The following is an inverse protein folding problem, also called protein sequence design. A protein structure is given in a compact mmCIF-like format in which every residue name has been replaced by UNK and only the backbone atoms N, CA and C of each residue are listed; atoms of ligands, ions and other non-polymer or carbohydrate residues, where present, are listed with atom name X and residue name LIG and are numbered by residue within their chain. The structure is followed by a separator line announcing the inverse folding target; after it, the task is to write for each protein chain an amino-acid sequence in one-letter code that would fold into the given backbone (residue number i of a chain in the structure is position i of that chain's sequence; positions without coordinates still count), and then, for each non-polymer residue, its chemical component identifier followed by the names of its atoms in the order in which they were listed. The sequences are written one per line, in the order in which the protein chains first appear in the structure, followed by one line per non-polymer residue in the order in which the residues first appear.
data_IF_919978796052
#
_entry.id   IF_919978796052
#
_cell.length_a   1.000
_cell.length_b   1.000
_cell.length_c   1.000
_cell.angle_alpha   90.00
_cell.angle_beta   90.00
_cell.angle_gamma   90.00
#
_symmetry.space_group_name_H-M   'P 1'
#
loop_
_entity.id
_entity.type
_entity.pdbx_description
1 polymer ?
#
# COMPACT_ATOMS: atom_id res chain seq x y z
N UNK A 1 -18.83 23.67 -13.34
CA UNK A 1 -17.15 23.15 -12.62
C UNK A 1 -15.61 22.74 -13.61
N UNK A 2 -14.36 23.18 -12.73
CA UNK A 2 -13.33 23.19 -13.55
C UNK A 2 -13.14 22.44 -13.78
N UNK A 3 -12.48 21.98 -15.07
CA UNK A 3 -12.19 20.70 -15.69
C UNK A 3 -11.25 20.06 -14.55
N UNK A 4 -11.10 18.80 -15.28
CA UNK A 4 -10.40 17.81 -13.94
C UNK A 4 -8.95 17.81 -14.56
N UNK A 5 -7.97 18.10 -13.32
CA UNK A 5 -6.27 17.70 -14.00
C UNK A 5 -5.90 16.64 -13.60
N UNK A 6 -5.81 15.98 -14.49
CA UNK A 6 -4.70 14.36 -14.19
C UNK A 6 -3.57 15.17 -14.16
N UNK A 7 -2.65 14.22 -13.13
CA UNK A 7 -1.20 14.50 -12.11
C UNK A 7 -1.10 13.17 -11.97
N UNK A 8 0.57 12.93 -12.37
CA UNK A 8 1.12 12.14 -12.31
C UNK A 8 2.32 12.20 -10.94
N UNK A 9 2.03 11.40 -9.96
CA UNK A 9 2.83 11.18 -8.46
C UNK A 9 3.81 10.24 -8.18
N UNK A 10 5.60 10.44 -8.29
CA UNK A 10 6.30 9.54 -8.11
C UNK A 10 6.54 8.82 -6.82
N UNK A 11 5.79 8.07 -6.48
CA UNK A 11 6.55 7.21 -5.01
C UNK A 11 7.71 6.36 -4.99
N UNK A 12 8.94 7.25 -5.11
CA UNK A 12 10.22 6.95 -5.05
C UNK A 12 10.53 6.12 -3.81
N UNK A 13 10.27 4.84 -3.95
CA UNK A 13 11.02 4.15 -2.74
C UNK A 13 12.93 4.23 -2.23
N UNK A 14 13.24 4.40 -1.67
CA UNK A 14 14.75 4.41 -1.39
C UNK A 14 15.22 2.88 -1.05
N UNK A 15 16.49 1.85 -1.75
CA UNK A 15 16.76 0.88 -0.51
C UNK A 15 16.78 0.87 0.67
N UNK A 16 16.97 1.95 1.48
CA UNK A 16 16.75 2.06 2.99
C UNK A 16 15.55 2.01 3.61
N UNK A 17 14.21 1.94 2.72
CA UNK A 17 12.83 2.17 3.56
C UNK A 17 12.90 2.92 3.51
N UNK A 18 13.29 4.59 3.18
CA UNK A 18 12.99 6.23 2.78
C UNK A 18 11.96 6.37 1.38
N UNK A 19 11.02 7.02 1.38
CA UNK A 19 10.41 8.21 -0.01
C UNK A 19 11.01 9.34 0.09
N UNK A 20 11.46 10.18 -1.46
CA UNK A 20 11.65 11.18 -1.65
C UNK A 20 10.18 12.12 -1.49
N UNK A 21 10.41 13.33 -0.89
CA UNK A 21 9.36 14.25 -1.19
C UNK A 21 10.26 15.51 -1.46
N UNK A 22 10.01 16.48 -2.32
CA UNK A 22 10.05 17.71 -2.34
C UNK A 22 9.26 18.94 -1.94
N UNK A 23 9.86 19.75 -1.66
CA UNK A 23 9.49 20.82 -1.47
C UNK A 23 9.24 22.34 -2.33
N UNK A 24 7.53 22.85 -2.35
CA UNK A 24 7.39 23.62 -3.43
C UNK A 24 7.80 24.77 -3.40
N UNK A 25 8.48 25.45 -4.67
CA UNK A 25 9.21 26.57 -5.19
C UNK A 25 8.81 27.59 -4.26
N UNK A 26 8.95 28.63 -4.38
CA UNK A 26 8.47 30.29 -4.22
C UNK A 26 7.45 30.65 -5.56
N UNK A 27 6.34 31.09 -5.83
CA UNK A 27 5.66 31.70 -6.49
C UNK A 27 4.81 30.21 -7.00
N UNK A 28 5.05 29.08 -6.35
CA UNK A 28 3.81 27.90 -6.79
C UNK A 28 3.13 28.04 -5.90
N UNK A 29 1.50 27.74 -6.17
CA UNK A 29 0.84 27.39 -5.31
C UNK A 29 1.00 26.61 -3.89
N UNK A 30 0.74 26.65 -2.80
CA UNK A 30 1.57 26.38 -1.74
C UNK A 30 2.92 26.12 -1.49
N UNK A 31 3.28 27.34 -2.08
CA UNK A 31 4.86 27.07 -1.33
C UNK A 31 5.81 26.52 -0.16
N UNK A 32 6.51 26.61 -0.27
CA UNK A 32 7.74 26.37 1.07
C UNK A 32 6.62 24.33 1.71
N UNK A 33 5.52 23.92 0.90
CA UNK A 33 5.11 22.57 1.72
C UNK A 33 5.32 21.69 0.53
N UNK A 34 5.56 20.06 1.40
CA UNK A 34 6.52 19.56 1.24
C UNK A 34 5.22 18.03 0.28
N UNK A 35 6.20 17.44 -0.44
CA UNK A 35 4.81 16.94 -1.93
C UNK A 35 5.18 15.81 -2.40
N UNK A 36 5.24 14.40 -2.86
CA UNK A 36 5.91 13.56 -3.70
C UNK A 36 5.70 13.93 -5.27
N UNK A 37 7.01 14.11 -5.81
CA UNK A 37 7.59 14.59 -7.04
C UNK A 37 6.95 14.09 -7.98
N UNK A 38 6.54 14.62 -9.19
CA UNK A 38 5.89 14.84 -10.63
C UNK A 38 4.73 15.99 -10.29
N UNK A 39 4.09 15.84 -11.72
CA UNK A 39 3.37 17.11 -12.29
C UNK A 39 2.53 16.06 -13.43
N UNK A 40 2.11 17.36 -13.83
CA UNK A 40 0.48 17.30 -15.12
C UNK A 40 0.86 15.67 -16.21
N UNK A 41 -0.14 15.76 -16.49
CA UNK A 41 -0.43 14.92 -17.60
C UNK A 41 -0.63 15.60 -18.89
N UNK A 42 0.47 15.51 -19.80
CA UNK A 42 0.14 16.50 -21.08
C UNK A 42 -1.00 15.79 -21.95
N UNK A 43 -1.73 16.60 -22.99
CA UNK A 43 -2.19 15.65 -24.06
C UNK A 43 -1.52 15.07 -24.90
N UNK A 44 -2.17 13.80 -25.04
CA UNK A 44 -1.78 12.23 -25.70
C UNK A 44 -0.67 11.59 -24.76
N UNK A 45 -0.02 12.02 -23.52
CA UNK A 45 0.71 11.63 -22.58
C UNK A 45 0.07 10.68 -21.59
N UNK A 46 0.89 9.17 -21.47
CA UNK A 46 0.60 8.31 -20.67
C UNK A 46 0.68 9.07 -19.36
N UNK A 47 -0.18 8.58 -18.41
CA UNK A 47 0.75 8.46 -17.05
C UNK A 47 2.14 8.13 -16.62
N UNK A 48 2.80 7.23 -16.94
CA UNK A 48 3.84 6.92 -16.97
C UNK A 48 4.87 7.60 -17.71
N UNK A 49 4.26 8.03 -18.42
CA UNK A 49 4.96 9.06 -19.59
C UNK A 49 5.49 10.45 -18.83
N UNK A 50 4.37 10.80 -18.76
CA UNK A 50 4.59 12.24 -17.88
C UNK A 50 5.18 12.38 -16.52
N UNK A 51 5.57 10.94 -15.26
CA UNK A 51 5.92 11.04 -14.71
C UNK A 51 7.63 10.39 -15.09
N UNK A 52 7.67 10.33 -16.44
CA UNK A 52 9.32 9.68 -17.01
C UNK A 52 9.66 11.24 -16.67
N UNK A 53 8.62 12.15 -17.67
CA UNK A 53 9.44 13.42 -18.00
C UNK A 53 9.78 14.21 -16.95
N UNK A 54 8.42 14.73 -15.80
CA UNK A 54 8.73 15.36 -14.78
C UNK A 54 9.80 14.80 -13.90
N UNK A 55 10.13 13.38 -13.64
CA UNK A 55 11.23 13.18 -12.73
C UNK A 55 12.45 13.43 -13.41
N UNK A 56 12.60 13.18 -14.60
CA UNK A 56 13.81 13.83 -15.22
C UNK A 56 13.87 15.56 -15.51
N UNK A 57 12.74 16.18 -15.56
CA UNK A 57 12.91 17.69 -15.44
C UNK A 57 13.33 18.13 -14.39
N UNK A 58 12.07 17.89 -13.36
CA UNK A 58 12.37 18.21 -11.17
C UNK A 58 13.74 17.44 -10.75
N UNK A 59 14.51 16.56 -11.00
CA UNK A 59 15.08 15.39 -10.62
C UNK A 59 15.99 15.09 -10.97
N UNK A 60 16.16 15.04 -12.67
CA UNK A 60 17.31 14.25 -12.74
C UNK A 60 17.40 12.81 -12.93
N UNK A 61 15.67 12.10 -12.59
CA UNK A 61 16.07 10.74 -12.85
C UNK A 61 15.64 9.95 -13.88
N UNK A 62 16.34 9.13 -14.16
CA UNK A 62 15.84 8.58 -15.52
C UNK A 62 15.06 7.30 -15.55
N UNK A 63 13.87 7.30 -15.63
CA UNK A 63 12.83 6.12 -15.12
C UNK A 63 12.99 5.06 -16.38
N UNK A 64 12.79 3.78 -15.73
CA UNK A 64 12.97 3.04 -16.40
C UNK A 64 11.19 2.15 -16.48
N UNK A 65 10.96 2.08 -15.30
CA UNK A 65 10.02 1.95 -15.17
C UNK A 65 9.22 2.29 -13.93
N UNK A 66 7.54 2.53 -14.03
CA UNK A 66 6.88 3.31 -12.87
C UNK A 66 5.62 1.99 -12.71
N UNK A 67 5.74 1.74 -11.34
CA UNK A 67 4.15 0.57 -11.19
C UNK A 67 2.88 1.44 -10.79
N UNK A 68 1.39 1.05 -11.55
CA UNK A 68 0.34 2.25 -10.84
C UNK A 68 0.62 1.61 -9.59
N UNK A 69 -0.45 2.55 -8.63
CA UNK A 69 -0.52 1.80 -7.15
C UNK A 69 -1.70 2.03 -6.55
N UNK A 70 -1.88 3.60 -6.63
CA UNK A 70 -3.15 4.22 -6.42
C UNK A 70 -4.07 5.55 -6.90
N UNK A 71 -5.17 6.06 -6.87
CA UNK A 71 -5.68 6.85 -7.98
C UNK A 71 -6.86 7.84 -6.97
N UNK A 72 -6.59 9.00 -6.44
CA UNK A 72 -7.12 9.57 -5.76
C UNK A 72 -7.67 11.26 -6.26
N UNK A 73 -8.68 11.67 -5.90
CA UNK A 73 -9.21 13.09 -6.24
C UNK A 73 -8.93 13.85 -5.17
N UNK A 74 -8.79 14.79 -5.52
CA UNK A 74 -8.36 15.94 -4.25
C UNK A 74 -9.27 17.34 -5.15
N UNK A 75 -9.82 17.94 -4.18
CA UNK A 75 -10.18 19.35 -4.30
C UNK A 75 -9.71 20.45 -3.37
N UNK A 76 -9.06 21.30 -4.06
CA UNK A 76 -8.65 22.22 -3.71
C UNK A 76 -9.01 23.64 -3.83
N UNK A 77 -8.94 24.97 -3.26
CA UNK A 77 -9.62 25.95 -3.85
C UNK A 77 -9.42 26.68 -4.74
N UNK A 78 -8.35 26.11 -5.62
CA UNK A 78 -8.08 26.71 -6.86
C UNK A 78 -8.08 25.95 -7.81
N UNK A 79 -8.03 24.54 -7.67
CA UNK A 79 -7.72 23.07 -8.42
C UNK A 79 -8.61 21.50 -8.09
N UNK A 80 -9.09 20.96 -9.26
CA UNK A 80 -9.96 19.52 -8.79
C UNK A 80 -8.87 18.87 -9.49
N UNK A 81 -7.74 18.05 -8.67
CA UNK A 81 -7.16 16.53 -9.30
C UNK A 81 -7.27 15.72 -9.17
N UNK A 82 -7.02 14.80 -10.38
CA UNK A 82 -7.13 13.57 -10.17
C UNK A 82 -5.65 13.01 -9.90
N UNK A 83 -4.87 12.54 -9.01
CA UNK A 83 -3.40 12.24 -8.56
C UNK A 83 -3.42 10.76 -8.59
N UNK A 84 -2.45 10.24 -9.92
CA UNK A 84 -2.15 9.08 -10.30
C UNK A 84 -0.62 8.59 -9.49
N UNK A 85 -1.13 7.74 -8.44
CA UNK A 85 0.06 7.61 -7.36
C UNK A 85 0.92 6.33 -7.95
N UNK A 86 2.67 6.16 -8.79
CA UNK A 86 3.09 5.42 -9.19
C UNK A 86 4.30 4.84 -8.30
N UNK A 87 4.75 3.91 -8.36
CA UNK A 87 5.25 3.58 -7.34
C UNK A 87 7.08 3.03 -8.26
N UNK A 88 7.82 3.47 -7.78
CA UNK A 88 9.33 3.31 -8.47
C UNK A 88 10.38 3.04 -7.26
N UNK A 89 10.86 1.55 -7.53
CA UNK A 89 11.88 0.71 -6.60
C UNK A 89 13.46 1.01 -6.82
N UNK A 90 14.03 2.00 -5.75
CA UNK A 90 15.24 2.25 -6.75
C UNK A 90 16.27 0.62 -6.60
N UNK A 91 15.89 -0.28 -5.42
CA UNK A 91 16.34 -1.43 -5.74
C UNK A 91 15.60 -2.62 -6.67
N UNK A 92 14.89 -2.21 -7.62
CA UNK A 92 14.98 -2.49 -8.84
C UNK A 92 15.01 -2.60 -10.03
N UNK A 93 15.94 -1.37 -10.20
CA UNK A 93 16.22 -0.47 -11.25
C UNK A 93 15.22 -0.15 -11.64
N UNK A 94 14.33 0.34 -11.48
CA UNK A 94 13.00 1.05 -11.46
C UNK A 94 13.75 2.71 -12.21
N UNK A 95 14.55 3.09 -11.85
CA UNK A 95 14.97 4.37 -12.23
C UNK A 95 16.50 4.41 -12.09
N UNK A 96 17.40 5.32 -12.78
CA UNK A 96 18.91 5.67 -12.29
C UNK A 96 19.30 7.19 -12.35
N UNK A 97 20.56 7.37 -11.74
CA UNK A 97 20.39 8.87 -11.48
C UNK A 97 20.77 9.15 -10.06
N UNK A 98 20.97 10.48 -9.29
CA UNK A 98 21.00 10.69 -8.12
C UNK A 98 20.15 11.97 -8.55
N UNK A 99 19.28 11.56 -7.49
CA UNK A 99 18.09 13.19 -7.37
C UNK A 99 18.93 14.68 -7.31
N UNK A 100 18.47 15.73 -7.88
CA UNK A 100 18.88 16.71 -7.92
C UNK A 100 17.93 17.81 -7.98
N UNK A 101 17.61 18.69 -6.93
CA UNK A 101 16.75 20.11 -7.55
C UNK A 101 17.34 20.54 -8.52
N UNK A 102 16.52 20.88 -9.88
CA UNK A 102 16.70 21.12 -11.11
C UNK A 102 16.34 22.75 -10.90
N UNK A 103 14.80 22.62 -10.30
CA UNK A 103 14.10 23.73 -10.06
C UNK A 103 14.70 24.44 -8.79
N UNK A 104 15.57 23.93 -8.67
CA UNK A 104 15.95 24.69 -6.88
C UNK A 104 15.46 24.70 -6.16
N UNK A 105 14.40 23.57 -5.73
CA UNK A 105 13.43 22.86 -5.10
C UNK A 105 14.39 22.16 -3.79
N UNK A 106 13.75 22.10 -2.36
CA UNK A 106 14.98 21.31 -1.22
C UNK A 106 14.25 20.40 -2.04
N UNK A 107 14.85 19.18 -1.60
CA UNK A 107 14.08 17.17 -1.29
C UNK A 107 14.55 16.59 -0.02
N UNK A 108 14.18 15.77 0.54
CA UNK A 108 14.49 14.95 1.58
C UNK A 108 14.28 13.70 1.34
N UNK A 109 14.60 12.63 1.61
CA UNK A 109 14.26 11.18 2.08
C UNK A 109 13.46 11.33 3.71
N UNK A 110 12.30 10.66 3.10
CA UNK A 110 11.94 10.23 4.76
C UNK A 110 11.40 8.87 4.90
N UNK A 111 11.42 8.70 5.86
CA UNK A 111 11.06 7.45 6.99
C UNK A 111 9.49 6.95 6.41
N UNK A 112 9.07 5.26 5.82
CA UNK A 112 7.92 5.33 5.39
C UNK A 112 7.27 5.53 6.75
N UNK A 113 7.49 5.11 7.72
CA UNK A 113 6.61 5.30 8.95
C UNK A 113 5.81 7.29 9.13
N UNK A 114 6.37 7.60 8.37
CA UNK A 114 6.28 9.25 8.79
C UNK A 114 6.66 10.49 8.35
N UNK A 115 6.40 11.46 7.67
CA UNK A 115 7.44 12.48 7.48
C UNK A 115 7.87 13.15 9.02
N UNK A 116 9.28 13.72 8.59
CA UNK A 116 9.48 14.19 9.43
C UNK A 116 9.78 15.81 8.98
N UNK A 117 9.43 16.31 7.52
CA UNK A 117 8.97 17.80 7.11
C UNK A 117 7.98 17.96 7.30
N UNK A 118 7.34 19.27 6.98
CA UNK A 118 6.39 20.03 7.12
C UNK A 118 6.61 20.80 6.51
N UNK A 119 5.49 21.92 6.99
CA UNK A 119 4.04 21.23 6.17
C UNK A 119 3.75 20.37 5.20
N UNK A 120 3.48 19.39 5.29
CA UNK A 120 2.86 18.29 4.26
C UNK A 120 1.45 18.74 3.21
N UNK A 121 1.57 18.22 1.66
CA UNK A 121 0.16 19.04 0.98
C UNK A 121 -0.70 17.94 1.91
N UNK A 122 -2.13 18.23 1.68
CA UNK A 122 -3.26 17.46 1.97
C UNK A 122 -3.48 16.26 1.48
N UNK A 123 -2.92 16.19 0.13
CA UNK A 123 -3.15 14.97 -0.74
C UNK A 123 -1.76 14.06 0.00
N UNK A 124 -0.87 14.77 0.46
CA UNK A 124 0.46 13.41 0.42
C UNK A 124 0.46 12.94 1.65
N UNK A 125 -0.69 13.48 3.20
CA UNK A 125 -0.67 13.11 4.40
C UNK A 125 -1.27 11.67 4.56
N UNK A 126 -2.05 11.73 3.65
CA UNK A 126 -2.89 10.08 3.61
C UNK A 126 -2.48 9.17 3.15
N UNK A 127 -1.04 8.94 2.46
CA UNK A 127 0.01 8.03 2.00
C UNK A 127 0.43 7.50 2.84
N UNK A 128 1.63 8.49 3.71
CA UNK A 128 1.70 7.38 4.44
C UNK A 128 1.32 6.25 5.15
N UNK A 129 0.35 6.13 5.90
CA UNK A 129 -0.59 5.29 6.37
C UNK A 129 -0.33 3.92 5.33
N UNK A 130 -0.55 4.14 3.70
CA UNK A 130 -0.64 3.19 3.03
C UNK A 130 1.09 2.59 2.44
N UNK A 131 2.08 3.66 2.59
CA UNK A 131 3.51 3.38 2.55
C UNK A 131 3.90 2.19 3.78
N UNK A 132 3.25 2.16 4.85
CA UNK A 132 3.21 1.15 6.04
C UNK A 132 2.61 -0.38 5.72
N UNK A 133 1.95 -0.40 4.72
CA UNK A 133 1.47 -1.45 4.28
C UNK A 133 2.50 -2.48 3.72
N UNK A 134 2.58 -3.55 3.81
CA UNK A 134 3.37 -4.64 3.25
C UNK A 134 3.18 -5.01 2.01
N UNK A 135 4.41 -5.00 0.70
CA UNK A 135 3.92 -5.87 -0.19
C UNK A 135 3.32 -6.89 -0.35
N UNK A 136 3.48 -7.53 1.01
CA UNK A 136 2.43 -9.12 0.92
C UNK A 136 2.14 -9.80 2.20
N UNK A 137 0.85 -10.03 2.39
CA UNK A 137 0.30 -10.93 3.49
C UNK A 137 0.14 -12.14 3.08
N UNK A 138 0.43 -12.99 4.29
CA UNK A 138 0.40 -14.68 4.48
C UNK A 138 -0.71 -15.06 5.54
N UNK A 139 -1.40 -15.73 4.18
CA UNK A 139 -2.57 -16.88 4.71
C UNK A 139 -1.98 -18.02 5.98
N UNK A 140 -2.01 -18.13 7.46
CA UNK A 140 -1.71 -19.19 7.77
C UNK A 140 -2.76 -20.04 8.20
N UNK A 141 -2.89 -21.36 8.72
CA UNK A 141 -3.94 -22.12 9.07
C UNK A 141 -4.37 -22.34 10.50
N UNK A 142 -4.94 -22.11 11.54
CA UNK A 142 -4.99 -22.61 12.44
C UNK A 142 -5.72 -24.04 12.86
N UNK A 143 -4.64 -24.44 13.35
CA UNK A 143 -3.96 -25.74 13.73
C UNK A 143 -2.42 -26.13 13.24
N UNK A 144 -2.13 -25.44 12.13
CA UNK A 144 -0.40 -25.66 11.54
C UNK A 144 -0.01 -25.00 12.34
N UNK A 145 1.81 -24.99 12.44
CA UNK A 145 2.29 -24.24 13.44
C UNK A 145 2.41 -22.66 12.88
N UNK A 146 2.58 -21.60 13.31
CA UNK A 146 2.94 -20.13 13.45
C UNK A 146 4.11 -20.24 12.88
N UNK A 147 4.47 -20.37 11.25
CA UNK A 147 5.72 -19.50 11.44
C UNK A 147 5.93 -18.57 11.45
N UNK A 148 7.00 -17.95 12.04
CA UNK A 148 7.82 -16.53 12.45
C UNK A 148 7.39 -15.58 10.83
N UNK A 149 6.88 -14.55 11.34
CA UNK A 149 6.35 -13.69 10.07
C UNK A 149 7.05 -12.91 8.81
N UNK A 150 8.60 -13.03 9.80
CA UNK A 150 9.72 -12.47 9.34
C UNK A 150 10.46 -13.31 8.45
N UNK A 151 10.46 -15.04 8.53
CA UNK A 151 10.36 -16.47 8.17
C UNK A 151 9.74 -16.25 6.48
N UNK A 152 8.49 -16.00 6.86
CA UNK A 152 8.00 -15.96 5.68
C UNK A 152 8.04 -15.33 4.51
N UNK A 153 8.01 -13.76 4.85
CA UNK A 153 8.46 -12.52 4.05
C UNK A 153 9.49 -12.95 3.97
N UNK A 154 10.52 -13.21 4.38
CA UNK A 154 12.29 -13.35 3.94
C UNK A 154 12.06 -14.30 2.76
N UNK A 155 11.14 -15.62 3.13
CA UNK A 155 11.00 -16.83 2.23
C UNK A 155 10.46 -16.67 0.48
N UNK A 156 9.17 -16.49 0.86
CA UNK A 156 8.23 -15.70 -0.23
C UNK A 156 8.80 -14.86 -1.33
N UNK A 157 9.72 -13.62 -0.79
CA UNK A 157 10.44 -12.35 -1.52
C UNK A 157 11.27 -12.88 -1.99
N UNK A 158 11.93 -13.54 -1.38
CA UNK A 158 13.14 -14.38 -2.62
C UNK A 158 12.71 -15.45 -3.13
N UNK A 159 11.94 -16.14 -2.99
CA UNK A 159 11.45 -17.16 -3.81
C UNK A 159 10.49 -16.89 -5.19
N UNK A 160 9.75 -15.09 -5.02
CA UNK A 160 9.53 -14.04 -6.11
C UNK A 160 10.67 -13.27 -7.29
N UNK A 161 12.11 -13.87 -6.48
CA UNK A 161 12.72 -12.30 -6.50
C UNK A 161 12.69 -11.09 -6.26
N UNK A 162 12.32 -10.50 -4.98
CA UNK A 162 11.89 -9.30 -4.50
C UNK A 162 12.68 -9.20 -3.31
N UNK A 163 13.66 -9.80 -2.89
CA UNK A 163 14.63 -9.82 -1.81
C UNK A 163 14.53 -8.28 -1.74
N UNK A 164 14.75 -7.80 -2.73
CA UNK A 164 14.79 -5.88 -3.09
C UNK A 164 14.43 -5.13 -2.64
N UNK A 165 12.82 -5.71 -2.12
CA UNK A 165 11.81 -4.90 -1.22
C UNK A 165 12.14 -4.97 0.18
N UNK A 166 12.64 -6.16 1.34
CA UNK A 166 12.68 -6.29 2.06
C UNK A 166 13.19 -4.75 3.35
N UNK A 167 14.39 -4.41 2.86
CA UNK A 167 14.60 -2.80 3.31
C UNK A 167 13.56 -1.88 3.85
N UNK A 168 12.30 -1.90 2.48
CA UNK A 168 11.38 -0.65 2.87
C UNK A 168 10.34 -1.86 3.78
N UNK A 169 9.94 -2.68 3.56
CA UNK A 169 8.93 -3.36 4.39
C UNK A 169 9.53 -3.69 6.03
N UNK A 170 8.72 -3.21 7.10
CA UNK A 170 8.64 -3.55 8.28
C UNK A 170 7.84 -5.25 8.34
N UNK A 171 8.26 -5.90 9.16
CA UNK A 171 7.52 -7.70 8.99
C UNK A 171 6.11 -7.06 9.37
N UNK A 172 5.32 -7.11 8.30
CA UNK A 172 3.83 -6.91 8.94
C UNK A 172 3.27 -8.62 8.02
N UNK A 173 3.22 -9.75 9.03
CA UNK A 173 2.55 -10.92 8.50
C UNK A 173 1.45 -10.28 9.00
N UNK A 174 -0.03 -10.17 8.75
CA UNK A 174 -1.50 -10.61 8.35
C UNK A 174 -1.84 -12.00 7.73
N UNK A 175 -2.39 -12.43 8.93
CA UNK A 175 -3.08 -13.87 8.84
C UNK A 175 -4.27 -13.98 8.82
N UNK A 176 -5.16 -14.73 7.92
CA UNK A 176 -6.34 -14.50 8.05
C UNK A 176 -6.77 -16.42 7.41
N UNK A 177 -8.09 -16.60 8.00
CA UNK A 177 -8.11 -18.15 8.11
C UNK A 177 -9.79 -18.59 8.45
N UNK A 178 -9.94 -19.53 8.43
CA UNK A 178 -11.39 -19.89 7.47
C UNK A 178 -12.72 -18.75 7.77
N UNK A 179 -13.68 -19.28 7.00
CA UNK A 179 -14.98 -18.58 7.11
C UNK A 179 -15.54 -19.30 8.33
N UNK A 180 -15.88 -19.98 9.35
CA UNK A 180 -16.19 -20.87 10.16
C UNK A 180 -15.69 -20.67 11.72
N UNK A 181 -15.57 -20.36 12.26
CA UNK A 181 -14.30 -21.26 13.74
C UNK A 181 -15.65 -21.96 13.77
N UNK A 182 -14.91 -22.92 15.10
CA UNK A 182 -15.20 -23.35 16.28
C UNK A 182 -14.50 -22.50 17.68
N UNK A 183 -15.06 -23.27 18.53
CA UNK A 183 -14.12 -22.38 19.92
C UNK A 183 -12.71 -22.61 20.03
N UNK A 184 -12.11 -23.90 19.63
CA UNK A 184 -10.93 -24.04 19.74
C UNK A 184 -10.18 -23.38 18.51
N UNK A 185 -10.79 -22.92 17.00
CA UNK A 185 -10.75 -21.83 16.41
C UNK A 185 -9.89 -20.54 16.71
N UNK A 186 -11.83 -20.51 17.62
CA UNK A 186 -11.38 -18.69 18.26
C UNK A 186 -9.69 -19.01 19.38
N UNK A 187 -9.73 -20.08 20.30
CA UNK A 187 -8.84 -19.91 21.04
C UNK A 187 -7.38 -19.96 20.77
N UNK A 188 -7.38 -20.65 19.69
CA UNK A 188 -6.11 -20.83 18.60
C UNK A 188 -6.28 -19.20 17.67
N UNK A 189 -6.82 -18.57 17.41
CA UNK A 189 -6.53 -17.10 17.18
C UNK A 189 -6.15 -16.52 18.04
N UNK A 190 -6.68 -16.68 19.48
CA UNK A 190 -6.23 -15.49 20.65
C UNK A 190 -4.54 -15.39 20.77
N UNK A 191 -4.31 -17.09 20.81
CA UNK A 191 -2.67 -17.42 21.02
C UNK A 191 -1.49 -16.68 20.04
N UNK A 192 -2.26 -16.97 18.94
CA UNK A 192 -1.91 -16.74 17.47
C UNK A 192 -1.56 -14.48 17.34
N UNK A 193 -2.38 -14.21 17.57
CA UNK A 193 -2.49 -13.07 17.99
C UNK A 193 -1.78 -11.92 19.06
N UNK A 194 -1.58 -13.23 20.21
CA UNK A 194 -0.22 -12.75 21.06
C UNK A 194 1.22 -12.73 21.03
N UNK A 195 1.27 -13.88 19.88
CA UNK A 195 2.58 -14.01 19.76
C UNK A 195 2.90 -13.28 18.52
N UNK A 196 2.18 -13.51 17.98
CA UNK A 196 2.72 -12.14 16.63
C UNK A 196 2.45 -11.16 17.04
N UNK A 197 1.82 -10.56 17.61
CA UNK A 197 1.92 -8.68 18.52
C UNK A 197 3.25 -9.11 19.22
N UNK A 198 4.22 -10.01 19.81
CA UNK A 198 5.26 -9.85 20.78
C UNK A 198 6.00 -9.77 19.69
N UNK A 199 6.03 -10.39 18.25
CA UNK A 199 6.70 -10.48 17.45
C UNK A 199 6.89 -9.06 16.32
N UNK A 200 5.92 -8.00 16.68
CA UNK A 200 5.81 -6.64 15.41
C UNK A 200 4.73 -7.12 14.56
N UNK A 201 4.53 -8.30 14.88
CA UNK A 201 3.31 -8.64 13.32
C UNK A 201 1.72 -8.50 14.20
N UNK A 202 0.67 -8.90 13.06
CA UNK A 202 -0.21 -8.46 13.79
C UNK A 202 -1.34 -9.46 12.81
N UNK A 203 -2.34 -10.28 13.40
CA UNK A 203 -3.36 -10.78 13.03
C UNK A 203 -4.73 -9.86 12.90
N UNK A 204 -4.87 -10.63 11.29
CA UNK A 204 -5.97 -9.92 10.76
C UNK A 204 -7.33 -11.25 11.04
N UNK A 205 -8.33 -10.42 11.94
CA UNK A 205 -9.13 -11.03 12.08
C UNK A 205 -10.29 -10.88 10.91
N UNK A 206 -10.86 -12.04 10.38
CA UNK A 206 -12.60 -12.04 10.06
C UNK A 206 -13.45 -11.84 10.54
N UNK A 207 -14.24 -10.42 10.67
CA UNK A 207 -15.56 -9.85 11.02
C UNK A 207 -16.23 -11.15 11.86
N UNK A 208 -16.58 -12.51 11.15
CA UNK A 208 -17.39 -13.77 11.11
C UNK A 208 -16.68 -14.41 12.69
N UNK A 209 -15.44 -13.87 12.87
CA UNK A 209 -15.44 -14.71 14.37
C UNK A 209 -15.58 -13.81 15.57
N UNK A 210 -16.51 -12.55 15.51
CA UNK A 210 -17.04 -12.28 16.73
C UNK A 210 -15.92 -10.37 17.22
N UNK A 211 -17.13 -9.72 17.43
CA UNK A 211 -16.13 -8.60 17.91
C UNK A 211 -15.17 -8.26 18.92
N UNK A 212 -15.34 -9.46 20.07
CA UNK A 212 -14.16 -9.60 21.20
C UNK A 212 -12.82 -9.68 20.57
N UNK A 213 -13.13 -10.96 19.62
CA UNK A 213 -11.51 -11.15 19.03
C UNK A 213 -10.55 -10.42 18.03
N UNK A 214 -11.61 -9.38 17.36
CA UNK A 214 -10.40 -8.77 16.45
C UNK A 214 -10.75 -7.38 17.06
N UNK A 215 -11.28 -6.77 18.07
CA UNK A 215 -10.80 -5.73 19.03
C UNK A 215 -9.34 -6.20 19.95
N UNK A 216 -9.58 -7.36 20.19
CA UNK A 216 -8.17 -7.87 21.26
C UNK A 216 -7.16 -7.96 20.01
N UNK A 217 -7.05 -8.19 18.78
CA UNK A 217 -6.14 -8.31 18.24
C UNK A 217 -5.40 -6.66 17.48
N UNK A 218 -6.57 -6.06 17.76
CA UNK A 218 -5.93 -4.96 16.77
C UNK A 218 -6.39 -4.70 14.99
N UNK A 219 -6.62 -5.63 14.81
CA UNK A 219 -7.11 -5.73 13.17
C UNK A 219 -8.52 -6.62 12.97
N UNK A 220 -9.36 -6.21 11.93
CA UNK A 220 -10.32 -6.83 11.28
C UNK A 220 -10.13 -6.70 10.00
N UNK A 221 -10.65 -7.91 9.68
CA UNK A 221 -11.04 -8.02 8.10
C UNK A 221 -12.27 -8.05 7.80
N UNK A 222 -13.84 -7.30 7.37
CA UNK A 222 -14.62 -7.18 7.28
C UNK A 222 -14.80 -8.53 5.38
N UNK A 223 -15.67 -9.31 5.70
CA UNK A 223 -16.75 -9.68 4.63
C UNK A 223 -17.71 -8.29 4.25
N UNK A 224 -18.21 -8.83 3.17
CA UNK A 224 -18.97 -7.84 2.26
C UNK A 224 -20.30 -8.01 3.18
N UNK A 225 -20.55 -8.23 3.94
CA UNK A 225 -22.54 -7.99 4.44
C UNK A 225 -21.74 -7.74 5.39
N UNK A 226 -20.50 -8.08 6.42
CA UNK A 226 -20.40 -6.68 7.31
C UNK A 226 -20.44 -5.30 6.53
N UNK A 227 -19.24 -5.32 5.85
CA UNK A 227 -18.96 -3.75 5.51
C UNK A 227 -20.12 -3.15 5.09
N UNK A 228 -20.92 -3.90 4.46
CA UNK A 228 -22.45 -2.84 4.05
C UNK A 228 -23.47 -2.94 5.37
N UNK A 229 -22.72 -3.08 6.46
CA UNK A 229 -23.94 -2.93 7.56
C UNK A 229 -22.94 -2.02 8.47
N UNK A 230 -21.71 -1.47 8.15
CA UNK A 230 -21.03 -0.93 8.55
C UNK A 230 -21.19 0.86 8.69
N UNK A 231 -21.70 1.15 9.62
CA UNK A 231 -21.38 2.92 9.78
C UNK A 231 -20.67 3.78 9.69
N UNK A 232 -19.59 2.99 10.40
CA UNK A 232 -17.70 4.53 10.43
C UNK A 232 -17.02 2.80 10.76
N UNK A 233 -15.81 3.67 10.23
CA UNK A 233 -14.60 2.53 10.59
C UNK A 233 -14.41 2.57 11.82
N UNK A 234 -14.10 1.58 12.68
CA UNK A 234 -13.94 1.12 13.77
C UNK A 234 -12.36 1.94 14.43
N UNK A 235 -12.40 2.23 15.79
CA UNK A 235 -11.29 2.31 15.74
C UNK A 235 -9.94 1.61 16.27
N UNK A 236 -9.59 1.07 15.80
CA UNK A 236 -8.52 0.08 15.49
C UNK A 236 -7.17 0.66 14.83
N UNK A 237 -6.08 0.26 14.56
CA UNK A 237 -4.89 -0.01 13.80
C UNK A 237 -4.98 -0.44 12.82
N UNK A 238 -5.40 -1.07 12.46
CA UNK A 238 -5.84 -1.65 11.09
C UNK A 238 -7.33 -2.37 10.56
N UNK A 239 -7.96 -1.55 9.82
CA UNK A 239 -9.43 -2.28 9.17
C UNK A 239 -9.26 -2.71 7.95
N UNK A 240 -9.48 -3.76 7.61
CA UNK A 240 -9.47 -4.28 6.04
C UNK A 240 -11.01 -5.16 5.35
N UNK A 241 -11.16 -4.66 4.14
CA UNK A 241 -12.29 -5.93 3.83
C UNK A 241 -11.93 -7.14 2.76
N UNK A 242 -12.82 -7.83 2.77
CA UNK A 242 -12.86 -8.67 1.59
C UNK A 242 -13.87 -7.68 0.54
N UNK A 243 -13.56 -7.73 -0.91
CA UNK A 243 -14.25 -7.20 -1.96
C UNK A 243 -14.66 -7.76 -3.30
N UNK A 244 -15.66 -7.75 -3.67
CA UNK A 244 -16.02 -8.98 -4.83
C UNK A 244 -15.87 -7.75 -6.08
N UNK A 245 -16.58 -6.87 -5.61
CA UNK A 245 -16.77 -5.97 -6.84
C UNK A 245 -15.85 -4.38 -6.56
N UNK A 246 -16.61 -3.15 -7.75
CA UNK A 246 -15.73 -1.81 -7.41
C UNK A 246 -16.74 -1.15 -6.35
N UNK A 247 -18.09 -1.72 -6.42
CA UNK A 247 -19.07 -0.86 -4.95
C UNK A 247 -18.83 -1.26 -3.81
N UNK A 248 -18.22 -2.41 -3.36
CA UNK A 248 -17.80 -2.96 -2.18
C UNK A 248 -16.16 -2.17 -2.15
N UNK A 249 -15.16 -1.90 -3.07
CA UNK A 249 -14.09 -0.92 -2.80
C UNK A 249 -13.91 0.40 -2.63
N UNK A 250 -14.93 0.79 -3.01
CA UNK A 250 -15.45 2.04 -3.18
C UNK A 250 -16.04 2.35 -1.83
N UNK A 251 -17.05 1.57 -1.39
CA UNK A 251 -17.63 1.48 0.10
C UNK A 251 -16.35 1.45 1.38
N UNK A 252 -15.36 0.79 0.91
CA UNK A 252 -14.52 0.28 2.19
C UNK A 252 -13.25 1.56 1.93
N UNK A 253 -13.02 2.51 0.74
CA UNK A 253 -12.55 4.02 0.23
C UNK A 253 -13.16 4.82 1.36
N UNK A 254 -14.68 5.20 1.29
CA UNK A 254 -15.74 5.97 2.07
C UNK A 254 -15.71 5.85 3.19
N UNK A 255 -15.30 4.76 3.80
CA UNK A 255 -15.29 4.33 5.18
C UNK A 255 -13.85 4.75 5.49
N UNK A 256 -13.09 4.82 4.88
CA UNK A 256 -11.38 5.10 5.49
C UNK A 256 -11.02 3.57 5.93
N UNK A 257 -10.92 2.60 5.11
CA UNK A 257 -10.97 1.40 5.28
C UNK A 257 -8.81 1.50 5.05
N UNK A 258 -7.89 0.60 5.47
CA UNK A 258 -6.66 0.84 5.30
C UNK A 258 -6.78 -0.12 4.02
N UNK A 259 -6.79 -0.91 3.35
CA UNK A 259 -6.84 -1.76 2.81
C UNK A 259 -7.95 -3.00 1.87
N UNK A 260 -8.35 -3.10 0.85
CA UNK A 260 -8.73 -4.53 0.70
C UNK A 260 -8.10 -5.64 -0.14
N UNK A 261 -8.59 -6.58 0.11
CA UNK A 261 -8.63 -7.78 -0.55
C UNK A 261 -9.49 -8.40 -1.99
N UNK A 262 -8.87 -8.40 -2.87
CA UNK A 262 -10.04 -8.33 -3.78
C UNK A 262 -9.36 -9.71 -4.93
N UNK A 263 -10.27 -10.39 -5.48
CA UNK A 263 -9.80 -11.29 -6.88
C UNK A 263 -9.58 -10.60 -8.01
N UNK A 264 -9.93 -9.36 -8.01
CA UNK A 264 -9.05 -8.42 -8.89
C UNK A 264 -8.85 -6.77 -8.75
N UNK A 265 -7.94 -6.43 -9.63
CA UNK A 265 -7.31 -5.39 -9.57
C UNK A 265 -8.38 -3.74 -10.17
N UNK A 266 -9.07 -3.07 -9.52
CA UNK A 266 -9.86 -2.58 -10.42
C UNK A 266 -8.86 -1.48 -11.00
N UNK A 267 -9.27 -0.41 -12.56
CA UNK A 267 -8.63 0.48 -12.93
C UNK A 267 -8.03 1.19 -12.25
N UNK A 268 -8.75 1.95 -11.08
CA UNK A 268 -8.19 3.35 -10.31
C UNK A 268 -8.60 2.68 -8.73
N UNK A 269 -7.53 2.30 -8.39
CA UNK A 269 -7.86 1.94 -7.22
C UNK A 269 -7.60 2.98 -5.83
N UNK A 270 -8.69 3.15 -5.41
CA UNK A 270 -8.93 4.55 -4.05
C UNK A 270 -8.31 3.79 -2.77
N UNK A 271 -7.72 2.91 -2.50
CA UNK A 271 -7.49 2.29 -1.49
C UNK A 271 -6.26 0.76 -1.81
N UNK A 272 -4.78 0.72 -1.63
CA UNK A 272 -4.38 -0.33 -1.75
C UNK A 272 -5.17 -1.97 -1.92
N UNK A 273 -4.38 -2.35 -2.82
CA UNK A 273 -5.45 -4.17 -3.03
C UNK A 273 -4.79 -4.96 -3.10
N UNK A 274 -4.70 -5.91 -2.14
CA UNK A 274 -4.24 -7.26 -2.05
C UNK A 274 -4.63 -8.75 -3.37
N UNK A 275 -4.46 -8.80 -4.26
CA UNK A 275 -4.94 -9.65 -4.89
C UNK A 275 -4.94 -10.62 -4.49
N UNK A 276 -6.29 -11.81 -4.24
CA UNK A 276 -6.41 -12.69 -3.83
C UNK A 276 -6.07 -13.84 -4.71
N UNK A 277 -6.00 -13.89 -5.52
CA UNK A 277 -4.60 -14.71 -6.63
C UNK A 277 -3.72 -14.99 -6.92
N UNK A 278 -2.83 -14.07 -5.99
CA UNK A 278 -1.47 -14.34 -5.85
C UNK A 278 -1.39 -15.47 -5.15
N UNK A 279 -2.25 -16.02 -4.36
CA UNK A 279 -1.77 -17.18 -3.91
C UNK A 279 -1.18 -18.62 -4.13
N UNK A 280 -0.91 -18.31 -5.83
CA UNK A 280 -1.26 -19.72 -6.13
C UNK A 280 1.00 -20.00 -6.75
N UNK A 281 1.85 -19.08 -6.97
CA UNK A 281 3.34 -18.97 -7.50
C UNK A 281 3.94 -17.71 -7.16
N UNK A 282 5.08 -18.13 -6.49
CA UNK A 282 6.04 -16.61 -6.47
C UNK A 282 6.39 -15.73 -7.55
N UNK A 283 6.22 -16.16 -8.66
CA UNK A 283 5.95 -15.41 -9.91
C UNK A 283 4.72 -14.64 -10.18
N UNK A 284 3.79 -15.07 -9.94
CA UNK A 284 2.25 -14.24 -9.25
C UNK A 284 2.39 -12.85 -8.47
N UNK A 285 3.13 -13.29 -7.82
CA UNK A 285 3.54 -11.70 -6.50
C UNK A 285 4.40 -10.81 -7.24
N UNK A 286 5.50 -11.46 -7.93
CA UNK A 286 6.03 -10.31 -8.76
C UNK A 286 4.45 -9.14 -9.57
N UNK A 287 3.89 -10.07 -10.66
CA UNK A 287 3.37 -9.45 -11.76
C UNK A 287 2.04 -8.09 -10.67
N UNK A 288 1.50 -9.09 -9.84
CA UNK A 288 0.99 -8.25 -9.19
C UNK A 288 1.18 -6.85 -8.58
N UNK A 289 2.55 -7.44 -7.79
CA UNK A 289 2.98 -5.75 -8.10
C UNK A 289 3.52 -4.58 -9.25
N UNK A 290 3.84 -5.47 -9.55
CA UNK A 290 3.89 -4.44 -10.94
C UNK A 290 2.92 -4.03 -11.81
N UNK A 291 1.81 -4.92 -11.33
CA UNK A 291 0.44 -4.28 -12.17
C UNK A 291 -0.11 -3.42 -11.06
N UNK A 292 0.25 -3.11 -10.12
CA UNK A 292 0.07 -2.07 -9.10
C UNK A 292 -0.83 -2.66 -7.74
N UNK A 293 -0.58 -4.10 -7.28
CA UNK A 293 -1.58 -4.65 -6.42
C UNK A 293 0.04 -4.61 -5.24
N UNK A 294 -0.76 -5.36 -4.23
CA UNK A 294 -0.09 -5.83 -3.42
C UNK A 294 -0.39 -7.57 -3.78
N UNK A 295 0.57 -8.45 -3.01
CA UNK A 295 -0.24 -9.73 -3.02
C UNK A 295 -0.18 -10.47 -2.02
N UNK A 296 -0.62 -11.53 -1.96
CA UNK A 296 -1.37 -12.65 -0.40
C UNK A 296 -0.71 -14.21 -1.00
N UNK A 297 0.26 -14.64 -0.42
CA UNK A 297 0.80 -15.65 0.01
C UNK A 297 0.26 -16.71 0.70
N UNK A 298 0.39 -17.94 0.51
CA UNK A 298 -0.49 -19.40 1.67
C UNK A 298 0.66 -20.03 1.91
N UNK A 299 1.26 -20.03 3.25
CA UNK A 299 2.62 -20.86 3.64
C UNK A 299 2.19 -21.98 4.02
N UNK A 300 3.09 -22.80 3.27
CA UNK A 300 2.92 -24.39 3.89
C UNK A 300 2.74 -25.72 2.84
N UNK A 301 2.22 -24.85 1.58
CA UNK A 301 2.32 -25.82 0.56
C UNK A 301 3.43 -25.89 -0.09
N UNK A 302 3.87 -26.91 -0.05
CA UNK A 302 5.42 -27.56 -0.54
C UNK A 302 6.36 -26.74 -1.43
N UNK A 303 7.23 -25.79 -0.59
CA UNK A 303 8.21 -25.49 -1.23
C UNK A 303 9.31 -26.18 -1.65
N UNK A 304 9.16 -27.44 -2.33
CA UNK A 304 9.87 -28.60 -3.28
C UNK A 304 10.35 -28.43 -4.59
#
# INVERSE_FOLDING_TARGET
MSPRLEVAVGIIVGADGTVLLGQRVAGKAYADWWEFPGGKVEPGETVAAALARELDEELGLAVRRSHPWLVREFVYPHAHVRLHFRRLFAAWDDLSGIPRGREGQAFAWQPLSGAAVQPLLPASEPVFPWLRLPPLIAAWIPGQPLAAPATVAVEVLAAAGLQALRPVTRPLTLLAMPARPDAAATARAQAAAAELAAAGGRLLVPSTLGESLWRQAGAVLFDAAALARLSARPDLPCCAAVCEDAAQIERAAALGLDFVIAPRLPEAPQLPVYLATAKAAPSALRTAIESGAHGLAQTGAGMG
#
